data_IF_325611567685
#
_entry.id   IF_325611567685
#
_cell.length_a   1.000
_cell.length_b   1.000
_cell.length_c   1.000
_cell.angle_alpha   90.00
_cell.angle_beta   90.00
_cell.angle_gamma   90.00
#
_symmetry.space_group_name_H-M   'P 1'
#
loop_
_entity.id
_entity.type
_entity.pdbx_description
1 polymer ?
#
# COMPACT_ATOMS: atom_id res chain seq x y z
N UNK A 1 -3.54 -21.08 -5.29
CA UNK A 1 -2.91 -20.50 -6.51
C UNK A 1 -3.53 -19.88 -7.86
N UNK A 2 -3.40 -20.93 -8.24
CA UNK A 2 -3.87 -21.01 -9.81
C UNK A 2 -5.39 -20.58 -10.07
N UNK A 3 -6.66 -20.31 -9.47
CA UNK A 3 -7.90 -19.61 -9.18
C UNK A 3 -7.65 -18.34 -8.90
N UNK A 4 -6.90 -17.69 -8.10
CA UNK A 4 -6.57 -16.98 -7.57
C UNK A 4 -6.19 -15.69 -8.93
N UNK A 5 -5.05 -16.20 -9.55
CA UNK A 5 -4.42 -15.77 -10.28
C UNK A 5 -5.42 -15.27 -11.57
N UNK A 6 -6.08 -16.61 -11.97
CA UNK A 6 -7.27 -16.60 -13.13
C UNK A 6 -8.33 -15.06 -12.66
N UNK A 7 -8.70 -15.25 -11.35
CA UNK A 7 -9.45 -14.02 -11.11
C UNK A 7 -9.02 -12.79 -11.01
N UNK A 8 -7.95 -11.89 -10.40
CA UNK A 8 -6.97 -11.17 -10.98
C UNK A 8 -7.05 -10.57 -12.64
N UNK A 9 -6.43 -11.23 -13.61
CA UNK A 9 -6.38 -11.61 -14.96
C UNK A 9 -7.53 -10.66 -15.32
N UNK A 10 -8.75 -11.07 -15.10
CA UNK A 10 -10.18 -10.77 -15.46
C UNK A 10 -10.10 -9.14 -15.53
N UNK A 11 -9.40 -8.59 -14.58
CA UNK A 11 -9.49 -6.96 -13.97
C UNK A 11 -8.13 -6.60 -15.05
N UNK A 12 -7.68 -7.21 -16.40
CA UNK A 12 -6.78 -6.85 -16.81
C UNK A 12 -7.15 -5.61 -18.05
N UNK A 13 -6.08 -4.88 -18.62
CA UNK A 13 -6.47 -4.15 -19.84
C UNK A 13 -7.73 -2.80 -19.50
N UNK A 14 -8.45 -2.35 -20.97
CA UNK A 14 -9.33 -1.86 -20.78
C UNK A 14 -11.02 -2.72 -20.38
N UNK A 15 -10.76 -3.46 -20.78
CA UNK A 15 -12.10 -4.73 -20.84
C UNK A 15 -12.25 -4.89 -19.10
N UNK A 16 -11.20 -5.03 -18.77
CA UNK A 16 -10.93 -5.00 -17.12
C UNK A 16 -11.23 -4.48 -16.29
N UNK A 17 -11.02 -3.37 -16.85
CA UNK A 17 -11.18 -2.12 -16.09
C UNK A 17 -12.38 -1.98 -16.27
N UNK A 18 -13.39 -1.83 -17.13
CA UNK A 18 -14.90 -1.78 -17.18
C UNK A 18 -15.66 -2.81 -16.10
N UNK A 19 -14.74 -4.02 -16.32
CA UNK A 19 -15.82 -5.24 -15.34
C UNK A 19 -15.22 -4.71 -13.83
N UNK A 20 -13.99 -4.38 -13.53
CA UNK A 20 -13.73 -3.83 -12.11
C UNK A 20 -14.72 -2.42 -11.87
N UNK A 21 -15.01 -2.23 -12.31
CA UNK A 21 -15.90 -0.53 -12.39
C UNK A 21 -17.33 -1.25 -12.07
N UNK A 22 -17.61 -2.10 -13.28
CA UNK A 22 -19.32 -2.44 -12.75
C UNK A 22 -19.38 -3.59 -11.42
N UNK A 23 -18.22 -4.56 -11.58
CA UNK A 23 -18.53 -5.50 -9.98
C UNK A 23 -18.42 -4.57 -9.03
N UNK A 24 -17.34 -3.46 -8.44
CA UNK A 24 -16.70 -3.08 -7.36
C UNK A 24 -17.08 -1.55 -7.35
N UNK A 25 -17.69 -0.87 -8.74
CA UNK A 25 -17.65 0.60 -8.52
C UNK A 25 -16.19 1.21 -8.21
N UNK A 26 -16.48 2.86 -8.35
CA UNK A 26 -15.34 3.86 -7.31
C UNK A 26 -15.68 4.69 -6.75
N UNK A 27 -15.05 4.96 -5.31
CA UNK A 27 -15.30 5.99 -4.99
C UNK A 27 -13.77 6.77 -4.48
N UNK A 28 -13.90 8.56 -4.62
CA UNK A 28 -13.04 9.19 -4.28
C UNK A 28 -13.62 9.38 -2.68
N UNK A 29 -14.77 9.82 -2.36
CA UNK A 29 -15.00 9.94 -0.65
C UNK A 29 -14.55 8.97 0.22
N UNK A 30 -13.99 8.00 0.43
CA UNK A 30 -13.15 7.37 1.39
C UNK A 30 -12.80 8.06 2.60
N UNK A 31 -12.27 6.67 3.12
CA UNK A 31 -11.68 7.23 4.49
C UNK A 31 -10.54 6.01 4.11
N UNK A 32 -9.39 6.19 4.67
CA UNK A 32 -7.63 5.83 4.95
C UNK A 32 -7.61 4.81 5.96
N UNK A 33 -8.00 5.31 6.95
CA UNK A 33 -8.38 4.91 8.19
C UNK A 33 -9.08 3.86 8.58
N UNK A 34 -10.52 4.04 7.64
CA UNK A 34 -11.14 2.51 7.78
C UNK A 34 -10.72 1.31 7.03
N UNK A 35 -10.03 2.12 5.64
CA UNK A 35 -9.59 1.10 4.72
C UNK A 35 -8.12 0.10 5.71
N UNK A 36 -7.00 0.65 6.62
CA UNK A 36 -6.15 0.25 7.09
C UNK A 36 -6.37 -0.38 8.49
N UNK A 37 -7.84 0.05 9.09
CA UNK A 37 -8.29 -1.03 10.01
C UNK A 37 -8.94 -1.93 9.33
N UNK A 38 -9.55 -1.92 8.54
CA UNK A 38 -9.98 -3.48 7.65
C UNK A 38 -9.05 -4.00 7.25
N UNK A 39 -7.87 -3.97 6.88
CA UNK A 39 -6.35 -4.62 6.84
C UNK A 39 -5.57 -5.07 7.38
N UNK A 40 -5.96 -4.71 8.93
CA UNK A 40 -5.45 -4.84 10.11
C UNK A 40 -6.23 -6.35 10.66
N UNK A 41 -7.71 -6.06 10.74
CA UNK A 41 -8.44 -7.25 11.13
C UNK A 41 -8.24 -8.35 9.78
N UNK A 42 -7.53 -8.05 8.69
CA UNK A 42 -7.25 -9.52 7.71
C UNK A 42 -6.20 -10.16 8.49
N UNK A 43 -5.17 -9.85 8.68
CA UNK A 43 -4.17 -10.13 10.14
C UNK A 43 -4.51 -11.09 11.32
N UNK A 44 -5.32 -10.26 11.99
CA UNK A 44 -5.81 -11.44 12.91
C UNK A 44 -7.00 -12.28 12.74
N UNK A 45 -7.52 -12.15 11.58
CA UNK A 45 -7.97 -13.52 11.06
C UNK A 45 -7.24 -14.75 10.90
N UNK A 46 -6.19 -14.57 10.77
CA UNK A 46 -5.03 -15.95 10.44
C UNK A 46 -4.97 -16.52 11.71
N UNK A 47 -5.29 -17.59 11.64
CA UNK A 47 -5.33 -18.66 12.22
C UNK A 47 -3.69 -19.11 12.42
N UNK A 48 -2.79 -18.61 11.72
CA UNK A 48 -1.30 -19.27 11.74
C UNK A 48 -0.43 -17.90 12.23
N UNK A 49 0.79 -18.75 12.84
CA UNK A 49 1.88 -17.38 13.10
C UNK A 49 2.39 -16.93 12.41
N UNK A 50 2.27 -15.54 12.09
CA UNK A 50 2.89 -15.09 10.71
C UNK A 50 3.96 -14.54 11.08
N UNK A 51 5.30 -14.86 10.95
CA UNK A 51 6.59 -14.13 10.90
C UNK A 51 6.91 -12.57 10.57
N UNK A 52 5.90 -12.36 9.25
CA UNK A 52 5.77 -10.98 8.79
C UNK A 52 4.81 -10.62 8.18
N UNK A 53 4.60 -9.34 8.71
CA UNK A 53 2.91 -8.91 8.22
C UNK A 53 3.58 -7.30 7.49
N UNK A 54 2.76 -7.26 6.10
CA UNK A 54 3.34 -5.98 4.84
C UNK A 54 2.12 -6.11 4.51
N UNK A 55 1.36 -4.51 4.45
CA UNK A 55 0.58 -4.01 3.44
C UNK A 55 1.49 -3.15 2.59
N UNK A 56 0.81 -3.55 1.42
CA UNK A 56 1.41 -2.51 0.03
C UNK A 56 0.58 -1.71 -0.38
N UNK A 57 0.64 -0.44 0.06
CA UNK A 57 -0.55 0.98 -0.44
C UNK A 57 -0.63 1.13 -2.07
N UNK A 58 -0.66 0.28 -3.26
CA UNK A 58 -0.65 1.32 -4.64
C UNK A 58 -1.37 2.47 -4.70
N UNK A 59 -1.08 3.93 -5.15
CA UNK A 59 -1.78 4.98 -5.43
C UNK A 59 -1.20 5.87 -5.74
N UNK A 60 -2.13 6.67 -6.85
CA UNK A 60 -1.36 7.76 -7.41
C UNK A 60 -1.76 9.61 -7.42
N UNK A 61 -2.20 8.93 -5.80
CA UNK A 61 -3.09 10.15 -4.96
C UNK A 61 -1.96 10.29 -3.60
N UNK A 62 -1.76 11.60 -3.65
CA UNK A 62 0.14 12.28 -2.66
C UNK A 62 -1.42 12.75 -1.38
N UNK A 63 -2.47 13.45 -1.58
CA UNK A 63 -3.24 14.06 -0.41
C UNK A 63 -4.53 13.62 -0.61
N UNK A 64 -5.03 12.22 0.13
CA UNK A 64 -5.62 11.72 -0.13
C UNK A 64 -6.92 12.58 0.82
N UNK A 65 -6.83 13.30 2.02
CA UNK A 65 -7.81 13.94 2.88
C UNK A 65 -7.69 15.18 2.91
N UNK A 66 -6.59 15.66 1.94
CA UNK A 66 -6.69 17.45 2.11
C UNK A 66 -7.62 18.32 2.89
N UNK A 67 -8.75 17.88 2.41
CA UNK A 67 -10.20 18.86 2.75
C UNK A 67 -10.66 17.74 3.72
N UNK A 68 -10.21 17.06 4.64
CA UNK A 68 -11.36 15.96 5.58
C UNK A 68 -10.12 16.41 7.08
N UNK A 69 -9.57 16.90 7.65
CA UNK A 69 -8.70 16.79 8.69
C UNK A 69 -9.27 15.64 9.82
N UNK A 70 -10.41 15.42 9.80
CA UNK A 70 -10.99 14.60 10.70
C UNK A 70 -10.26 12.63 10.16
N UNK A 71 -10.76 12.80 9.20
CA UNK A 71 -9.98 11.13 7.95
C UNK A 71 -8.93 11.69 8.12
N UNK A 72 -7.97 12.66 7.66
CA UNK A 72 -6.58 12.40 7.68
C UNK A 72 -6.07 12.46 9.05
N UNK A 73 -6.22 12.73 10.54
CA UNK A 73 -6.05 12.14 11.84
C UNK A 73 -6.68 10.85 12.42
N UNK A 74 -7.53 9.89 11.51
CA UNK A 74 -8.09 8.73 11.84
C UNK A 74 -6.87 7.92 10.86
N UNK A 75 -6.62 8.19 9.91
CA UNK A 75 -5.47 7.12 8.86
C UNK A 75 -4.17 7.30 9.89
N UNK A 76 -4.00 8.88 10.17
CA UNK A 76 -2.40 8.66 10.92
C UNK A 76 -2.13 7.69 12.42
N UNK A 77 -3.55 7.77 12.67
CA UNK A 77 -4.18 7.57 14.08
C UNK A 77 -3.86 5.36 13.85
N UNK A 78 -4.72 5.34 12.80
CA UNK A 78 -4.59 4.04 12.31
C UNK A 78 -3.48 3.69 11.76
N UNK A 79 -2.58 4.24 10.73
CA UNK A 79 -0.75 3.96 10.68
C UNK A 79 0.04 3.44 11.67
N UNK A 80 -0.39 4.54 12.89
CA UNK A 80 0.44 4.00 13.76
C UNK A 80 -0.13 2.99 14.90
N UNK A 81 -1.17 2.27 14.92
CA UNK A 81 -1.56 0.96 15.47
C UNK A 81 -1.53 0.31 14.61
N UNK A 82 -0.85 0.33 12.98
CA UNK A 82 -0.57 -1.04 12.24
C UNK A 82 1.04 -1.31 12.60
N UNK A 83 1.73 0.11 13.12
CA UNK A 83 3.11 0.14 13.36
C UNK A 83 3.39 -0.54 15.17
N UNK A 84 2.69 -0.60 15.49
CA UNK A 84 2.71 -1.05 17.01
C UNK A 84 2.13 -2.43 16.72
N UNK A 85 1.18 -3.03 16.13
CA UNK A 85 1.07 -4.50 15.65
C UNK A 85 2.30 -5.27 14.81
N UNK A 86 3.14 -4.18 14.41
CA UNK A 86 3.90 -5.24 13.97
C UNK A 86 4.06 -5.35 12.34
N UNK A 87 2.75 -4.35 12.12
CA UNK A 87 2.82 -4.46 10.44
C UNK A 87 3.32 -3.23 9.63
N UNK A 88 4.08 -3.77 8.63
CA UNK A 88 4.64 -2.75 7.99
C UNK A 88 3.70 -2.49 7.02
N UNK A 89 3.38 -1.09 6.58
CA UNK A 89 2.62 -0.36 5.17
C UNK A 89 3.97 0.15 4.54
N UNK A 90 4.28 -0.30 3.46
CA UNK A 90 4.90 0.50 2.17
C UNK A 90 4.17 1.01 1.03
N UNK A 91 4.73 2.25 1.15
CA UNK A 91 4.03 2.80 -0.17
C UNK A 91 4.59 2.68 -1.47
N UNK A 92 3.55 2.37 -2.42
CA UNK A 92 3.94 2.23 -3.70
C UNK A 92 3.28 3.39 -4.64
N UNK A 93 4.01 4.40 -4.57
CA UNK A 93 3.28 5.48 -5.59
C UNK A 93 3.50 5.60 -6.97
N UNK A 94 2.74 5.48 -7.81
CA UNK A 94 2.02 5.79 -9.24
C UNK A 94 2.58 7.36 -9.51
N UNK A 95 2.47 7.52 -10.79
CA UNK A 95 2.98 8.68 -11.45
C UNK A 95 1.97 9.30 -11.62
N UNK A 96 2.20 10.57 -11.24
CA UNK A 96 0.97 11.95 -10.67
C UNK A 96 0.94 12.22 -11.94
N UNK A 97 0.40 13.31 -12.07
CA UNK A 97 0.90 14.69 -13.33
C UNK A 97 0.83 15.64 -12.14
N UNK A 98 2.54 16.36 -12.29
CA UNK A 98 2.95 17.34 -11.72
C UNK A 98 3.92 16.47 -10.34
N UNK A 99 3.78 15.38 -10.60
CA UNK A 99 4.62 14.67 -9.33
C UNK A 99 3.89 14.11 -8.22
N UNK A 100 4.33 13.57 -7.40
CA UNK A 100 3.88 12.51 -6.06
C UNK A 100 4.80 13.58 -5.28
N UNK A 101 3.92 13.73 -3.84
CA UNK A 101 4.62 14.43 -3.03
C UNK A 101 4.01 13.88 -1.51
N UNK A 102 5.59 13.06 -1.35
CA UNK A 102 4.98 12.18 -0.36
C UNK A 102 5.01 12.79 1.00
N UNK A 103 5.68 14.14 1.06
CA UNK A 103 5.40 15.12 2.69
C UNK A 103 3.81 15.47 3.05
N UNK A 104 3.26 15.83 1.93
CA UNK A 104 2.26 16.07 2.29
C UNK A 104 0.84 15.36 3.16
N UNK A 105 1.12 14.43 3.16
CA UNK A 105 0.47 13.00 3.60
C UNK A 105 0.93 11.55 4.42
N UNK A 106 1.64 11.12 3.26
CA UNK A 106 2.55 9.82 3.61
C UNK A 106 3.89 9.53 4.43
N UNK A 107 3.98 10.64 4.96
CA UNK A 107 5.41 10.82 5.57
C UNK A 107 5.46 10.43 6.57
N UNK A 108 4.02 10.58 7.70
CA UNK A 108 3.94 10.27 8.81
C UNK A 108 3.26 8.84 8.83
N UNK A 109 2.94 8.35 7.64
CA UNK A 109 1.78 7.07 7.76
C UNK A 109 2.96 5.47 7.11
N UNK A 110 3.65 6.36 6.20
CA UNK A 110 5.02 4.76 6.04
C UNK A 110 5.73 4.77 7.52
N UNK A 111 6.00 3.22 7.15
CA UNK A 111 7.34 3.02 8.79
C UNK A 111 8.64 3.01 7.49
N UNK A 112 9.32 4.22 7.87
CA UNK A 112 10.58 4.25 7.52
C UNK A 112 11.29 2.76 8.31
N UNK A 113 11.90 2.17 7.99
CA UNK A 113 12.52 1.11 8.45
C UNK A 113 14.27 1.97 9.44
N UNK A 114 14.06 1.12 9.90
CA UNK A 114 15.52 1.95 10.60
C UNK A 114 17.42 1.47 9.77
N UNK A 115 16.69 0.49 9.02
CA UNK A 115 17.31 0.07 8.11
C UNK A 115 17.55 0.80 6.57
N UNK A 116 16.47 1.47 6.61
CA UNK A 116 15.78 2.68 5.17
C UNK A 116 16.35 4.18 5.79
N UNK A 117 17.29 4.31 6.34
CA UNK A 117 18.11 5.37 6.54
C UNK A 117 19.54 5.80 5.77
N UNK A 118 19.59 5.06 4.68
CA UNK A 118 19.66 6.04 3.29
C UNK A 118 17.50 6.35 2.67
N UNK A 119 17.79 7.76 2.70
CA UNK A 119 16.42 8.13 1.95
C UNK A 119 16.90 8.57 0.81
N UNK A 120 16.48 6.80 0.03
CA UNK A 120 16.19 7.10 -1.42
C UNK A 120 14.43 6.27 -1.44
N UNK A 121 13.49 7.37 -0.87
CA UNK A 121 12.17 6.91 -1.11
C UNK A 121 12.28 6.45 -2.82
N UNK A 122 12.17 5.39 -3.66
CA UNK A 122 11.74 4.83 -4.86
C UNK A 122 11.15 5.67 -5.52
N UNK A 123 11.45 6.85 -6.40
CA UNK A 123 11.10 7.79 -7.52
C UNK A 123 9.80 7.24 -7.98
N UNK A 124 8.95 7.75 -8.46
CA UNK A 124 7.16 7.46 -8.69
C UNK A 124 7.36 6.46 -9.68
N UNK A 125 6.59 5.35 -9.59
CA UNK A 125 6.52 4.48 -10.89
C UNK A 125 5.81 4.66 -11.75
N UNK A 126 6.70 5.38 -12.60
CA UNK A 126 6.33 5.33 -14.42
C UNK A 126 6.11 4.63 -15.48
N UNK A 127 6.51 3.03 -14.90
CA UNK A 127 6.17 2.06 -15.75
C UNK A 127 6.01 0.68 -14.80
N UNK A 128 5.40 -0.11 -15.79
CA UNK A 128 5.13 -1.36 -14.97
C UNK A 128 6.82 -2.00 -14.17
N UNK A 129 7.65 -1.89 -15.57
CA UNK A 129 8.77 -2.55 -15.13
C UNK A 129 9.12 -2.44 -13.60
N UNK A 130 9.36 -0.84 -13.83
CA UNK A 130 9.96 -0.14 -12.91
C UNK A 130 8.69 -0.75 -11.11
N UNK A 131 7.69 -0.23 -11.15
CA UNK A 131 6.76 -0.93 -10.06
C UNK A 131 7.15 -2.88 -9.66
N UNK A 132 7.00 -3.58 -10.59
CA UNK A 132 7.20 -4.82 -10.48
C UNK A 132 8.48 -5.12 -9.65
N UNK A 133 10.01 -4.34 -10.54
CA UNK A 133 11.29 -4.41 -9.31
C UNK A 133 10.93 -4.17 -7.79
N UNK A 134 10.08 -2.84 -7.64
CA UNK A 134 10.20 -2.74 -6.08
C UNK A 134 9.24 -3.51 -5.52
N UNK A 135 8.04 -4.09 -6.29
CA UNK A 135 7.54 -5.01 -5.28
C UNK A 135 8.08 -5.99 -4.75
N UNK A 136 9.09 -6.70 -5.68
CA UNK A 136 9.84 -7.84 -5.88
C UNK A 136 11.06 -7.47 -4.37
N UNK A 137 11.19 -6.61 -4.45
CA UNK A 137 12.80 -5.89 -3.65
C UNK A 137 11.78 -5.87 -2.39
N UNK A 138 10.51 -5.24 -2.36
CA UNK A 138 9.91 -5.44 -0.93
C UNK A 138 8.97 -6.82 -0.34
N UNK A 139 8.98 -7.59 -1.70
CA UNK A 139 8.05 -9.13 -1.21
C UNK A 139 8.96 -9.59 -0.40
N UNK A 140 10.32 -9.86 -0.24
CA UNK A 140 11.12 -10.46 0.50
C UNK A 140 12.16 -10.32 1.59
N UNK A 141 12.21 -10.43 2.43
CA UNK A 141 13.40 -9.69 3.57
C UNK A 141 14.54 -10.18 3.25
N UNK A 142 15.46 -9.70 3.61
CA UNK A 142 17.41 -10.08 3.40
C UNK A 142 17.24 -11.34 4.18
N UNK A 143 17.77 -12.41 3.73
CA UNK A 143 17.78 -13.94 4.63
C UNK A 143 19.39 -13.74 5.08
N UNK A 144 19.95 -14.05 6.08
CA UNK A 144 21.59 -14.42 6.10
C UNK A 144 21.58 -15.75 6.20
N UNK A 145 22.64 -15.61 5.06
CA UNK A 145 22.64 -17.42 4.54
C UNK A 145 23.78 -18.31 5.61
N UNK A 146 24.77 -17.36 6.13
CA UNK A 146 25.33 -18.06 7.18
C UNK A 146 25.35 -16.98 8.53
N UNK A 147 25.52 -16.69 9.83
CA UNK A 147 25.63 -16.51 10.60
C UNK A 147 27.65 -16.07 11.27
#
# INVERSE_FOLDING_TARGET
>A
GAKRILELDKYRGDEGQKLFQETFGHNKNYSLGEALWACSNLFSDVRVRMSHKRILLFTNEDDPHANDSAKSKLARTRAGDLRDTGIILDLLHLKKPGGFDISLFYRDIINLAEDEELGIQPDESGKLEQLMKKVRAKQTKKRVLVR
#
